data_IF_876177973417
#
_entry.id   IF_876177973417
#
_cell.length_a   1.000
_cell.length_b   1.000
_cell.length_c   1.000
_cell.angle_alpha   90.00
_cell.angle_beta   90.00
_cell.angle_gamma   90.00
#
_symmetry.space_group_name_H-M   'P 1'
#
loop_
_entity.id
_entity.type
_entity.pdbx_description
1 polymer ?
#
# COMPACT_ATOMS: atom_id res chain seq x y z
N UNK A 1 -7.22 37.58 21.71
CA UNK A 1 -7.81 36.49 22.22
C UNK A 1 -6.52 35.28 23.22
N UNK A 2 -7.10 34.88 24.50
CA UNK A 2 -6.16 34.34 24.80
C UNK A 2 -6.19 33.00 24.72
N UNK A 3 -4.63 32.75 24.07
CA UNK A 3 -4.22 31.61 23.46
C UNK A 3 -4.48 30.63 25.07
N UNK A 4 -5.27 29.45 24.85
CA UNK A 4 -5.74 28.45 26.14
C UNK A 4 -5.04 26.87 25.45
N UNK A 5 -3.31 27.43 26.64
CA UNK A 5 -2.59 26.76 25.75
C UNK A 5 -2.67 24.78 26.76
N UNK A 6 -3.88 25.00 27.49
CA UNK A 6 -4.04 23.23 27.54
C UNK A 6 -5.21 23.09 26.35
N UNK A 7 -6.03 23.57 25.59
CA UNK A 7 -6.71 23.31 24.34
C UNK A 7 -5.67 23.26 23.32
N UNK A 8 -4.62 24.37 22.87
CA UNK A 8 -3.66 23.75 22.19
C UNK A 8 -2.68 22.25 21.98
N UNK A 9 -2.56 21.85 23.22
CA UNK A 9 -1.71 20.72 23.22
C UNK A 9 -3.13 19.67 23.05
N UNK A 10 -4.25 19.80 23.61
CA UNK A 10 -4.94 18.96 24.31
C UNK A 10 -5.40 18.22 22.63
N UNK A 11 -5.31 19.63 21.41
CA UNK A 11 -5.92 19.07 20.21
C UNK A 11 -5.07 18.59 19.09
N UNK A 12 -3.67 18.58 19.44
CA UNK A 12 -2.59 18.40 18.48
C UNK A 12 -3.04 16.85 18.28
N UNK A 13 -2.67 16.77 16.85
CA UNK A 13 -2.79 15.35 16.81
C UNK A 13 -1.85 14.40 16.92
N UNK A 14 -2.38 12.96 17.03
CA UNK A 14 -1.50 11.77 17.35
C UNK A 14 -0.89 10.70 16.10
N UNK A 15 -0.16 9.87 16.78
CA UNK A 15 0.13 8.79 15.45
C UNK A 15 0.00 9.13 14.51
N UNK A 16 1.08 10.30 13.99
CA UNK A 16 1.24 10.91 12.32
C UNK A 16 2.15 9.93 11.72
N UNK A 17 1.39 8.83 10.61
CA UNK A 17 2.72 8.00 10.06
C UNK A 17 1.69 7.83 8.44
N UNK A 18 2.83 7.81 7.62
CA UNK A 18 2.72 7.37 6.78
C UNK A 18 2.15 5.91 6.27
N UNK A 19 1.24 5.71 5.54
CA UNK A 19 0.88 3.61 4.84
C UNK A 19 0.80 3.98 3.68
N UNK A 20 1.29 3.37 3.08
CA UNK A 20 1.72 2.91 1.81
C UNK A 20 1.17 1.53 1.10
N UNK A 21 0.84 1.31 0.22
CA UNK A 21 0.39 0.23 -1.00
C UNK A 21 0.53 0.36 -2.14
N UNK A 22 1.35 -0.32 -2.76
CA UNK A 22 1.43 -0.34 -4.25
C UNK A 22 1.70 1.12 -4.89
N UNK A 23 2.65 1.95 -3.65
CA UNK A 23 2.93 3.12 -3.78
C UNK A 23 1.80 4.22 -3.89
N UNK A 24 0.62 3.99 -3.51
CA UNK A 24 -0.62 5.21 -3.19
C UNK A 24 -0.34 4.93 -1.51
N UNK A 25 0.36 6.38 -1.13
CA UNK A 25 1.00 6.46 -0.09
C UNK A 25 -0.08 7.85 0.57
N UNK A 26 -0.34 7.76 1.61
CA UNK A 26 -1.45 8.53 2.48
C UNK A 26 -0.99 8.62 3.83
N UNK A 27 -1.41 9.68 4.61
CA UNK A 27 -0.66 10.28 5.82
C UNK A 27 -1.96 9.91 6.46
N UNK A 28 -2.19 9.08 7.89
CA UNK A 28 -3.20 9.51 8.84
C UNK A 28 -2.52 9.53 10.12
N UNK A 29 -3.40 9.90 11.24
CA UNK A 29 -3.08 10.76 12.41
C UNK A 29 -4.52 10.00 13.27
N UNK A 30 -4.85 9.99 14.52
CA UNK A 30 -5.42 10.16 15.49
C UNK A 30 -5.84 11.34 15.99
N UNK A 31 -7.17 11.90 16.38
CA UNK A 31 -7.47 13.17 17.07
C UNK A 31 -6.78 13.62 18.25
N UNK A 32 -6.54 14.88 18.99
CA UNK A 32 -6.23 14.98 19.52
C UNK A 32 -6.55 14.31 21.33
N UNK A 33 -5.90 14.46 22.38
CA UNK A 33 -6.09 14.28 23.89
C UNK A 33 -8.22 14.57 24.10
N UNK A 34 -8.08 15.96 23.46
CA UNK A 34 -9.51 16.07 23.46
C UNK A 34 -10.48 15.49 22.66
N UNK A 35 -10.16 14.27 22.15
CA UNK A 35 -11.20 13.67 21.29
C UNK A 35 -11.55 14.49 19.65
N UNK A 36 -12.75 13.76 19.30
CA UNK A 36 -12.89 14.22 18.13
C UNK A 36 -14.28 15.12 18.70
N UNK A 37 -13.32 16.84 18.30
CA UNK A 37 -14.69 17.68 17.94
C UNK A 37 -14.69 17.82 16.98
N UNK A 38 -16.50 17.85 16.87
CA UNK A 38 -17.25 17.90 15.68
C UNK A 38 -17.11 18.86 14.27
N UNK A 39 -16.12 20.42 14.76
CA UNK A 39 -15.83 20.92 13.90
C UNK A 39 -14.11 21.48 13.95
N UNK A 40 -13.59 20.00 14.39
CA UNK A 40 -11.58 20.24 14.38
C UNK A 40 -11.50 19.96 12.90
N UNK A 41 -10.98 21.12 12.30
CA UNK A 41 -10.24 20.97 10.92
C UNK A 41 -8.38 20.46 11.07
N UNK A 42 -8.42 19.87 9.87
CA UNK A 42 -7.09 19.23 9.93
C UNK A 42 -5.84 20.27 8.75
N UNK A 43 -4.81 20.30 8.78
CA UNK A 43 -3.81 20.97 7.92
C UNK A 43 -2.65 20.27 7.31
N UNK A 44 -2.64 20.09 6.54
CA UNK A 44 -1.43 18.96 6.31
C UNK A 44 -0.55 19.59 5.46
N UNK A 45 0.74 19.58 6.06
CA UNK A 45 1.79 19.79 5.37
C UNK A 45 3.26 18.30 4.80
N UNK A 46 4.22 18.54 3.69
CA UNK A 46 4.63 18.03 3.42
C UNK A 46 5.96 17.83 2.90
N UNK A 47 7.31 17.45 3.22
CA UNK A 47 8.63 18.03 2.84
C UNK A 47 9.31 16.57 2.31
N UNK A 48 10.28 16.68 1.20
CA UNK A 48 11.69 15.61 1.22
C UNK A 48 12.38 16.13 2.00
N UNK A 49 13.16 15.16 2.06
CA UNK A 49 14.66 15.12 3.65
C UNK A 49 15.28 15.85 3.15
N UNK A 50 16.10 16.67 3.62
CA UNK A 50 17.09 17.71 3.54
C UNK A 50 16.96 18.77 2.67
N UNK A 51 15.20 19.10 2.10
CA UNK A 51 14.39 20.28 2.25
C UNK A 51 14.13 21.57 3.66
N UNK A 52 14.58 22.46 3.33
CA UNK A 52 14.36 23.44 4.49
C UNK A 52 13.66 24.27 4.77
N UNK A 53 12.10 23.67 3.40
CA UNK A 53 10.45 24.59 3.52
C UNK A 53 9.52 23.66 3.31
N UNK A 54 8.77 23.53 3.93
CA UNK A 54 7.59 23.04 4.03
C UNK A 54 6.31 23.70 2.69
N UNK A 55 5.56 22.00 2.41
CA UNK A 55 4.79 23.05 1.34
C UNK A 55 3.48 22.42 1.85
N UNK A 56 2.35 22.73 1.24
CA UNK A 56 0.92 22.93 1.96
C UNK A 56 0.86 21.97 0.81
N UNK A 57 -0.34 21.00 1.21
CA UNK A 57 -0.90 19.72 0.84
C UNK A 57 -2.77 20.61 0.54
N UNK A 58 -2.84 21.46 -0.54
CA UNK A 58 -4.02 22.37 -0.50
C UNK A 58 -5.37 21.26 -0.80
N UNK A 59 -5.26 20.26 -0.78
CA UNK A 59 -6.55 19.34 -0.75
C UNK A 59 -6.66 18.83 0.54
N UNK A 60 -5.52 19.07 1.50
CA UNK A 60 -5.89 18.72 2.71
C UNK A 60 -5.77 20.17 3.48
N UNK A 61 -5.93 20.99 3.51
CA UNK A 61 -6.31 22.11 3.95
C UNK A 61 -7.19 23.03 4.63
N UNK A 62 -7.80 21.92 5.98
CA UNK A 62 -8.92 22.19 6.05
C UNK A 62 -10.15 21.57 6.07
N UNK A 63 -9.35 20.09 6.27
CA UNK A 63 -10.36 18.85 6.01
C UNK A 63 -10.54 18.15 7.53
N UNK A 64 -11.82 17.36 7.70
CA UNK A 64 -12.51 17.23 8.84
C UNK A 64 -11.71 15.49 9.35
N UNK A 65 -11.63 15.03 8.09
CA UNK A 65 -10.70 13.30 7.86
C UNK A 65 -9.69 13.25 8.37
N UNK A 66 -9.64 12.17 8.94
CA UNK A 66 -7.89 11.85 9.53
C UNK A 66 -7.22 11.71 8.59
N UNK A 67 -7.55 11.27 7.61
CA UNK A 67 -6.00 11.01 6.57
C UNK A 67 -6.16 11.83 5.23
N UNK A 68 -5.32 12.24 5.05
CA UNK A 68 -4.63 12.59 3.53
C UNK A 68 -3.83 12.09 2.65
N UNK A 69 -4.27 12.56 1.39
CA UNK A 69 -3.35 11.58 -0.02
C UNK A 69 -2.56 12.09 -0.88
N UNK A 70 -1.07 11.25 0.04
CA UNK A 70 0.05 12.52 -0.42
C UNK A 70 1.08 11.46 -1.74
N UNK A 71 0.11 10.48 -2.54
CA UNK A 71 1.08 10.02 -3.61
C UNK A 71 1.30 11.17 -4.45
N UNK A 72 0.42 11.88 -4.84
CA UNK A 72 1.46 12.43 -6.37
C UNK A 72 3.07 13.55 -5.54
N UNK A 73 2.61 13.90 -4.27
CA UNK A 73 4.28 14.10 -2.98
C UNK A 73 5.14 13.66 -3.08
N UNK A 74 4.69 12.13 -2.61
CA UNK A 74 5.45 11.19 -2.86
C UNK A 74 6.16 10.54 -4.25
N UNK A 75 5.89 11.15 -5.49
CA UNK A 75 6.03 10.45 -6.75
C UNK A 75 7.35 9.79 -6.53
N UNK A 76 8.80 10.33 -6.18
CA UNK A 76 9.84 10.28 -6.34
C UNK A 76 9.73 9.50 -5.28
N UNK A 77 9.83 7.86 -5.95
CA UNK A 77 10.32 7.27 -4.43
C UNK A 77 11.38 6.30 -3.79
N UNK A 78 12.00 7.24 -4.13
CA UNK A 78 13.49 6.91 -3.70
C UNK A 78 14.10 7.76 -2.75
N UNK A 79 13.40 9.07 -2.62
CA UNK A 79 13.30 10.13 -1.56
C UNK A 79 12.96 9.98 -0.58
N UNK A 80 13.49 10.33 0.50
CA UNK A 80 12.63 10.08 1.48
C UNK A 80 12.04 11.68 2.36
N UNK A 81 10.51 11.36 2.84
CA UNK A 81 9.99 12.11 3.22
C UNK A 81 9.62 12.27 4.27
N UNK A 82 9.12 13.91 5.41
CA UNK A 82 8.70 13.97 6.15
C UNK A 82 6.96 14.09 5.66
N UNK A 83 6.07 14.50 6.56
CA UNK A 83 5.03 15.00 6.83
C UNK A 83 4.21 15.56 7.58
N UNK A 84 3.38 16.68 7.81
CA UNK A 84 3.06 17.08 9.32
C UNK A 84 1.74 17.05 9.16
N UNK A 85 1.04 17.62 10.42
CA UNK A 85 -0.42 17.44 11.07
C UNK A 85 -0.96 18.82 11.91
N UNK A 86 -1.42 19.41 11.53
CA UNK A 86 -2.20 20.17 12.51
C UNK A 86 -3.24 20.41 12.73
N UNK A 87 -4.33 20.52 13.59
CA UNK A 87 -5.44 21.15 14.10
C UNK A 87 -5.90 22.23 14.00
N UNK A 88 -7.19 22.45 13.83
CA UNK A 88 -7.80 23.94 14.32
C UNK A 88 -9.22 23.46 14.93
N UNK A 89 -9.34 24.10 16.06
CA UNK A 89 -10.95 24.25 17.15
C UNK A 89 -10.98 25.50 17.93
N UNK A 90 -12.07 25.89 17.42
CA UNK A 90 -12.83 27.25 17.95
C UNK A 90 -11.65 28.01 18.21
N UNK A 91 -11.18 28.44 17.21
CA UNK A 91 -10.28 29.31 16.82
C UNK A 91 -8.93 29.58 17.10
N UNK A 92 -8.15 28.53 17.94
CA UNK A 92 -7.16 28.00 18.19
C UNK A 92 -6.65 26.70 17.60
N UNK A 93 -5.31 27.34 16.98
CA UNK A 93 -4.68 26.04 16.19
C UNK A 93 -3.55 25.31 17.40
N UNK A 94 -3.47 23.87 16.83
CA UNK A 94 -2.16 23.25 17.55
C UNK A 94 -0.78 23.31 17.04
N UNK A 95 0.15 22.94 17.53
CA UNK A 95 0.96 22.38 17.18
C UNK A 95 0.99 21.43 16.09
N UNK A 96 2.05 21.36 15.58
CA UNK A 96 2.16 20.37 14.35
C UNK A 96 3.07 19.37 14.92
N UNK A 97 2.23 17.98 14.12
CA UNK A 97 2.61 16.43 14.56
C UNK A 97 3.42 16.26 13.44
N UNK A 98 4.56 16.02 13.99
CA UNK A 98 5.61 15.49 12.38
C UNK A 98 5.55 13.87 12.67
N UNK A 99 5.54 13.12 11.27
CA UNK A 99 5.41 11.92 10.83
C UNK A 99 7.02 11.51 11.33
N UNK A 100 7.48 9.94 11.15
CA UNK A 100 8.67 9.67 10.88
C UNK A 100 8.87 9.80 9.49
N UNK A 101 10.03 9.34 8.91
CA UNK A 101 10.51 9.74 8.16
C UNK A 101 10.27 8.88 7.29
N UNK A 102 9.59 8.55 5.70
CA UNK A 102 9.32 7.63 5.09
C UNK A 102 9.28 7.49 3.66
N UNK A 103 10.03 6.33 3.29
CA UNK A 103 10.89 6.38 1.55
C UNK A 103 9.71 5.40 1.08
N UNK A 104 9.02 5.65 0.08
CA UNK A 104 7.98 4.73 -0.75
C UNK A 104 8.67 3.42 -1.18
N UNK A 105 9.74 3.43 -1.63
CA UNK A 105 10.68 2.07 -2.06
C UNK A 105 10.61 1.91 -0.97
N UNK A 106 11.08 1.85 -0.02
CA UNK A 106 11.38 0.98 1.39
C UNK A 106 10.06 0.40 2.13
N UNK A 107 9.04 1.27 2.28
CA UNK A 107 8.70 1.37 3.29
C UNK A 107 6.78 1.29 2.60
N UNK A 108 6.97 0.85 1.30
CA UNK A 108 5.34 0.47 1.33
C UNK A 108 5.28 -1.13 0.64
N UNK A 109 4.26 -1.49 1.40
CA UNK A 109 3.70 -2.90 1.07
C UNK A 109 3.45 -3.34 -0.39
N UNK A 110 3.80 -3.93 -0.61
CA UNK A 110 3.73 -4.26 -2.04
C UNK A 110 2.25 -5.66 -2.17
N UNK A 111 1.43 -5.64 -2.89
CA UNK A 111 0.12 -6.46 -3.24
C UNK A 111 0.63 -7.40 -3.94
N UNK A 112 -0.05 -8.79 -3.85
CA UNK A 112 -0.45 -9.78 -4.58
C UNK A 112 -0.32 -9.54 -6.00
N UNK A 113 0.00 -10.46 -6.41
CA UNK A 113 -0.39 -10.53 -8.19
C UNK A 113 -1.73 -11.11 -8.32
N UNK A 114 -2.31 -10.38 -9.60
CA UNK A 114 -3.76 -10.67 -9.90
C UNK A 114 -3.38 -12.20 -11.05
N UNK A 115 -4.14 -13.18 -10.48
CA UNK A 115 -3.93 -14.59 -11.19
C UNK A 115 -5.25 -14.47 -11.96
N UNK A 116 -5.35 -14.77 -13.12
CA UNK A 116 -6.78 -15.32 -14.10
C UNK A 116 -6.22 -16.96 -14.16
N UNK A 117 -7.12 -18.18 -13.90
CA UNK A 117 -6.73 -19.24 -14.30
C UNK A 117 -7.75 -19.14 -15.52
N UNK A 118 -7.19 -19.97 -16.74
CA UNK A 118 -7.13 -20.92 -17.86
C UNK A 118 -7.15 -22.11 -18.05
N UNK A 119 -8.01 -22.48 -18.05
CA UNK A 119 -8.11 -24.34 -18.39
C UNK A 119 -7.69 -24.90 -19.29
N UNK A 120 -7.35 -26.10 -19.80
CA UNK A 120 -7.01 -26.70 -20.65
C UNK A 120 -7.55 -28.63 -20.30
N UNK A 121 -7.44 -29.94 -21.33
CA UNK A 121 -8.00 -30.72 -20.41
C UNK A 121 -6.96 -31.67 -19.57
N UNK A 122 -5.83 -31.51 -19.35
CA UNK A 122 -4.92 -31.85 -18.79
C UNK A 122 -3.54 -30.92 -17.58
N UNK A 123 -4.09 -29.57 -18.22
CA UNK A 123 -3.24 -28.50 -17.09
C UNK A 123 -3.70 -27.12 -17.14
N UNK A 124 -3.35 -26.71 -16.16
CA UNK A 124 -3.82 -25.07 -15.65
C UNK A 124 -2.37 -24.06 -16.24
N UNK A 125 -3.22 -23.55 -17.09
CA UNK A 125 -2.77 -22.45 -17.35
C UNK A 125 -3.10 -20.94 -16.51
N UNK A 126 -2.39 -20.10 -15.74
CA UNK A 126 -2.26 -18.85 -15.20
C UNK A 126 -1.66 -17.82 -15.78
N UNK A 127 -2.59 -16.77 -16.00
CA UNK A 127 -1.93 -15.46 -16.30
C UNK A 127 -1.83 -14.54 -15.13
N UNK A 128 -0.73 -14.13 -14.98
CA UNK A 128 -0.29 -13.21 -13.69
C UNK A 128 -0.10 -11.95 -13.86
N UNK A 129 -0.65 -10.81 -13.25
CA UNK A 129 -0.36 -9.24 -13.54
C UNK A 129 0.35 -9.18 -12.07
N UNK A 130 1.14 -8.50 -12.32
CA UNK A 130 1.84 -7.72 -11.37
C UNK A 130 1.01 -6.41 -10.49
N UNK A 131 0.50 -5.82 -9.54
CA UNK A 131 0.10 -4.70 -8.98
C UNK A 131 0.42 -3.62 -9.83
N UNK A 132 -0.61 -2.48 -9.71
CA UNK A 132 -0.45 -1.31 -10.47
C UNK A 132 0.26 -0.32 -9.16
N UNK A 133 0.54 0.84 -9.49
CA UNK A 133 1.00 1.99 -8.96
C UNK A 133 0.17 2.94 -9.06
N UNK A 134 -0.51 3.92 -8.83
CA UNK A 134 -1.13 5.19 -8.90
C UNK A 134 -0.71 5.89 -10.24
N UNK A 135 0.55 5.56 -10.02
CA UNK A 135 1.75 6.50 -11.15
C UNK A 135 1.10 6.46 -12.86
N UNK A 136 0.83 7.24 -13.55
CA UNK A 136 -0.07 7.01 -14.94
C UNK A 136 1.43 6.82 -15.84
N UNK A 137 1.77 6.27 -17.08
CA UNK A 137 2.76 6.08 -18.00
C UNK A 137 1.92 7.42 -18.75
N UNK A 138 2.68 7.64 -19.95
CA UNK A 138 2.59 8.69 -21.04
C UNK A 138 1.43 8.36 -22.14
N UNK A 139 0.77 6.99 -22.39
CA UNK A 139 -0.40 6.45 -22.44
C UNK A 139 -1.49 6.29 -21.56
N UNK A 140 -1.55 6.54 -20.38
CA UNK A 140 -2.52 7.01 -19.27
C UNK A 140 -2.47 5.74 -18.14
N UNK A 141 -1.89 4.35 -18.83
CA UNK A 141 -2.07 3.31 -17.85
C UNK A 141 -1.19 3.42 -17.04
N UNK A 142 -1.83 3.15 -15.72
CA UNK A 142 -0.83 2.61 -14.43
C UNK A 142 -0.20 1.63 -14.77
N UNK A 143 1.34 2.38 -13.96
CA UNK A 143 2.84 1.67 -14.01
C UNK A 143 2.61 0.07 -13.49
N UNK A 144 2.93 -0.99 -13.70
CA UNK A 144 3.17 -1.88 -13.04
C UNK A 144 4.35 -2.00 -12.31
N UNK A 145 3.69 -2.79 -10.50
CA UNK A 145 5.06 -2.62 -9.89
C UNK A 145 6.45 -3.67 -9.96
N UNK A 146 6.43 -4.06 -11.16
CA UNK A 146 7.51 -4.70 -12.00
C UNK A 146 8.54 -3.51 -12.70
N UNK A 147 8.18 -2.52 -12.95
CA UNK A 147 8.98 -1.78 -13.72
C UNK A 147 9.60 -0.40 -12.27
N UNK A 148 9.52 -1.01 -11.23
CA UNK A 148 9.78 -0.37 -9.86
C UNK A 148 10.72 -1.36 -8.80
N UNK A 149 10.57 -2.44 -9.21
CA UNK A 149 11.17 -3.76 -8.44
C UNK A 149 11.56 -4.80 -9.11
N UNK A 150 12.40 -5.46 -9.19
CA UNK A 150 12.81 -6.96 -9.75
C UNK A 150 11.87 -7.82 -8.83
N UNK A 151 10.81 -8.11 -9.41
CA UNK A 151 9.95 -9.19 -8.71
C UNK A 151 9.52 -9.88 -9.29
N UNK A 152 9.14 -11.03 -8.63
CA UNK A 152 9.41 -12.57 -8.64
C UNK A 152 7.72 -12.71 -8.41
N UNK A 153 6.83 -13.75 -8.84
CA UNK A 153 5.47 -14.26 -8.42
C UNK A 153 6.33 -15.54 -7.86
N UNK A 154 5.46 -15.82 -6.56
CA UNK A 154 5.50 -17.25 -6.11
C UNK A 154 4.36 -18.16 -6.47
N UNK A 155 4.16 -19.01 -7.15
CA UNK A 155 2.70 -19.90 -7.27
C UNK A 155 2.88 -20.59 -6.32
N UNK A 156 1.43 -21.07 -5.95
CA UNK A 156 1.56 -22.15 -4.94
C UNK A 156 0.24 -23.55 -5.31
N UNK A 157 0.40 -24.21 -5.38
CA UNK A 157 -0.83 -25.16 -4.90
C UNK A 157 -1.31 -25.97 -3.77
N UNK A 158 -2.66 -25.73 -4.04
CA UNK A 158 -3.34 -26.60 -2.87
C UNK A 158 -4.05 -27.51 -3.35
N UNK A 159 -3.92 -28.71 -3.04
CA UNK A 159 -4.84 -29.82 -3.21
C UNK A 159 -6.04 -29.28 -2.23
N UNK A 160 -7.33 -29.31 -2.34
CA UNK A 160 -8.62 -28.79 -1.75
C UNK A 160 -9.21 -29.90 -0.37
N UNK A 161 -8.07 -31.41 -0.70
CA UNK A 161 -8.55 -32.09 0.45
C UNK A 161 -7.38 -32.19 2.05
N UNK A 162 -6.36 -31.25 1.21
CA UNK A 162 -5.01 -31.05 2.05
C UNK A 162 -5.31 -29.52 2.81
N UNK A 163 -5.09 -29.75 4.35
CA UNK A 163 -5.21 -28.37 5.05
C UNK A 163 -3.83 -27.45 4.42
N UNK A 164 -4.37 -26.45 5.01
CA UNK A 164 -2.93 -24.90 4.06
C UNK A 164 -1.85 -25.23 3.72
N UNK A 165 -1.65 -26.04 5.18
CA UNK A 165 0.13 -26.18 5.73
C UNK A 165 0.50 -27.38 4.49
N UNK A 166 -0.04 -27.55 3.17
CA UNK A 166 0.50 -28.62 1.82
C UNK A 166 0.04 -27.40 0.79
N UNK A 167 0.62 -26.48 0.75
CA UNK A 167 1.01 -25.87 -0.05
C UNK A 167 2.24 -26.04 -0.86
N UNK A 168 2.26 -26.31 -1.99
CA UNK A 168 3.45 -26.48 -3.12
C UNK A 168 3.52 -25.73 -3.22
N UNK A 169 5.09 -25.12 -3.62
CA UNK A 169 5.89 -24.04 -4.65
C UNK A 169 6.00 -24.52 -6.10
N UNK A 170 4.98 -24.48 -6.37
CA UNK A 170 5.20 -25.26 -7.84
C UNK A 170 5.88 -24.02 -9.30
N UNK A 171 6.18 -23.00 -8.82
CA UNK A 171 6.93 -21.91 -10.35
C UNK A 171 7.50 -20.48 -8.87
N UNK A 172 8.76 -20.00 -8.80
CA UNK A 172 9.37 -18.94 -8.62
C UNK A 172 10.12 -18.57 -10.18
N UNK A 173 9.33 -16.85 -10.27
CA UNK A 173 10.11 -16.68 -11.54
C UNK A 173 9.23 -15.30 -11.90
N UNK A 174 9.51 -14.72 -13.50
CA UNK A 174 9.22 -13.41 -13.49
C UNK A 174 8.14 -13.83 -14.30
N UNK A 175 8.09 -14.80 -15.15
CA UNK A 175 6.84 -15.22 -16.38
C UNK A 175 5.59 -14.74 -15.85
N UNK A 176 4.89 -14.33 -17.02
CA UNK A 176 3.32 -13.85 -16.63
C UNK A 176 2.02 -15.09 -17.25
N UNK A 177 2.69 -15.86 -17.52
CA UNK A 177 1.94 -17.01 -18.14
C UNK A 177 2.64 -18.56 -17.50
N UNK A 178 1.85 -19.23 -16.55
CA UNK A 178 2.66 -20.36 -15.98
C UNK A 178 1.40 -21.22 -16.52
N UNK A 179 2.47 -22.53 -16.70
CA UNK A 179 1.50 -23.98 -17.27
C UNK A 179 1.61 -24.64 -16.03
N UNK A 180 0.84 -25.32 -15.11
CA UNK A 180 1.41 -26.14 -13.95
C UNK A 180 0.66 -27.51 -15.19
N UNK A 181 1.42 -28.77 -15.59
CA UNK A 181 1.01 -29.71 -15.82
C UNK A 181 1.52 -30.95 -14.36
N UNK A 182 0.82 -31.97 -15.06
CA UNK A 182 0.99 -33.38 -14.01
C UNK A 182 0.15 -33.19 -13.15
N UNK A 183 -1.26 -32.35 -13.00
CA UNK A 183 -2.17 -32.25 -12.40
C UNK A 183 -3.43 -33.67 -12.88
N UNK A 184 -4.14 -34.05 -11.35
CA UNK A 184 -4.54 -35.71 -11.78
C UNK A 184 -6.09 -35.27 -12.16
N UNK A 185 -7.10 -35.48 -13.04
CA UNK A 185 -8.04 -34.87 -13.54
C UNK A 185 -9.20 -35.66 -12.58
N UNK A 186 -9.89 -35.05 -12.64
CA UNK A 186 -11.39 -35.14 -11.57
C UNK A 186 -10.50 -34.79 -9.90
N UNK A 187 -9.54 -34.09 -10.00
CA UNK A 187 -8.99 -33.19 -7.96
C UNK A 187 -9.82 -31.75 -8.63
N UNK A 188 -10.00 -31.50 -7.38
CA UNK A 188 -9.90 -29.77 -7.13
C UNK A 188 -8.63 -29.21 -6.43
N UNK A 189 -7.93 -28.02 -7.27
CA UNK A 189 -6.69 -27.64 -7.57
C UNK A 189 -7.29 -26.53 -6.49
N UNK A 190 -6.62 -25.58 -5.70
CA UNK A 190 -6.55 -24.50 -5.59
C UNK A 190 -5.56 -23.54 -5.91
N UNK A 191 -5.32 -22.47 -6.17
CA UNK A 191 -4.05 -21.97 -6.79
C UNK A 191 -4.10 -20.12 -6.00
N UNK A 192 -2.72 -19.89 -5.66
CA UNK A 192 -2.53 -19.06 -4.86
C UNK A 192 -1.46 -18.37 -5.44
N UNK A 193 -1.21 -16.98 -5.53
CA UNK A 193 0.30 -16.42 -5.77
C UNK A 193 0.65 -15.10 -4.81
N UNK A 194 2.03 -15.28 -4.84
CA UNK A 194 2.69 -13.99 -3.91
C UNK A 194 3.77 -13.09 -5.28
N UNK A 195 3.81 -12.06 -4.54
CA UNK A 195 4.85 -11.55 -5.23
C UNK A 195 6.20 -11.74 -4.23
N UNK A 196 7.13 -11.41 -4.52
CA UNK A 196 8.31 -11.28 -3.74
C UNK A 196 9.80 -10.62 -4.41
N UNK A 197 9.99 -9.77 -3.27
CA UNK A 197 10.95 -8.86 -3.64
C UNK A 197 12.48 -9.42 -3.11
N UNK A 198 13.16 -9.75 -4.05
CA UNK A 198 14.52 -10.40 -3.20
C UNK A 198 15.52 -9.17 -3.29
N UNK A 199 15.60 -8.30 -3.64
CA UNK A 199 16.04 -6.81 -3.19
C UNK A 199 15.73 -6.21 -1.43
N UNK A 200 15.04 -6.31 -1.47
CA UNK A 200 14.30 -6.12 0.27
C UNK A 200 14.02 -7.63 1.10
N UNK A 201 13.93 -8.63 0.49
CA UNK A 201 13.44 -9.53 1.21
C UNK A 201 12.19 -9.76 1.46
N UNK A 202 11.54 -8.80 0.86
CA UNK A 202 9.67 -8.85 1.04
C UNK A 202 8.63 -9.63 0.60
N UNK A 203 7.68 -10.25 0.72
CA UNK A 203 6.62 -10.92 -0.03
C UNK A 203 5.31 -10.45 0.56
N UNK A 204 4.44 -10.07 -0.88
CA UNK A 204 3.28 -10.01 -0.24
C UNK A 204 2.62 -10.82 0.53
N UNK A 205 1.14 -10.39 0.67
CA UNK A 205 -0.08 -11.48 1.49
C UNK A 205 -0.16 -11.92 0.22
N UNK A 206 -1.06 -13.46 0.70
CA UNK A 206 -1.53 -14.40 -0.91
C UNK A 206 -2.19 -13.62 -1.97
N UNK A 207 -2.56 -14.09 -2.67
CA UNK A 207 -3.79 -13.27 -3.69
C UNK A 207 -5.19 -14.66 -3.42
N UNK A 208 -6.29 -14.02 -3.77
CA UNK A 208 -7.47 -14.61 -3.64
C UNK A 208 -7.05 -16.47 -4.26
N UNK A 209 -7.20 -17.04 -3.39
CA UNK A 209 -7.48 -18.37 -3.73
C UNK A 209 -8.57 -18.71 -5.22
N UNK A 210 -7.88 -19.18 -6.03
CA UNK A 210 -8.48 -19.44 -7.31
C UNK A 210 -8.43 -21.20 -7.63
N UNK A 211 -9.64 -21.82 -7.25
CA UNK A 211 -10.18 -23.32 -6.98
C UNK A 211 -10.64 -23.84 -8.49
N UNK A 212 -10.53 -25.04 -9.12
CA UNK A 212 -10.43 -25.35 -10.35
C UNK A 212 -10.58 -26.99 -10.61
N UNK A 213 -11.40 -27.51 -10.73
CA UNK A 213 -11.10 -28.90 -11.13
C UNK A 213 -11.06 -29.16 -12.10
N UNK A 214 -10.28 -29.82 -12.62
CA UNK A 214 -9.15 -30.55 -13.54
C UNK A 214 -10.24 -31.84 -14.37
#
# INVERSE_FOLDING_TARGET
>A
VLENPDLQASIQPQKVEFRSFNLNSTLHWQPGRAGEARDTLYFVQYKVYGHSTWQNKDDCWGIQNHVCDLTSETSDIQEPYYARVKAASAGVYSDWSLSCRFTPWRETVIGPPMVTVLHSNKSIILKLQAPRSPYKRRRGSNIPMSNYYDLLYQVFVINNLLDEQHRVLVYEGKDKVIKIEDLRPGVSYCIVAKTYVPTLDRSSASSSRQCAVL
#
